data_IF_660952712524
#
_entry.id   IF_660952712524
#
_cell.length_a   1.000
_cell.length_b   1.000
_cell.length_c   1.000
_cell.angle_alpha   90.00
_cell.angle_beta   90.00
_cell.angle_gamma   90.00
#
_symmetry.space_group_name_H-M   'P 1'
#
loop_
_entity.id
_entity.type
_entity.pdbx_description
1 polymer ?
#
# COMPACT_ATOMS: atom_id res chain seq x y z
N UNK A 1 25.84 24.72 4.32
CA UNK A 1 24.60 25.58 3.19
C UNK A 1 23.92 23.68 2.93
N UNK A 2 23.08 23.22 4.08
CA UNK A 2 21.93 22.24 4.56
C UNK A 2 21.30 22.58 3.03
N UNK A 3 21.46 21.37 2.26
CA UNK A 3 19.88 21.43 1.52
C UNK A 3 19.50 20.29 2.13
N UNK A 4 18.06 20.49 2.83
CA UNK A 4 16.93 19.57 3.47
C UNK A 4 16.10 19.60 2.28
N UNK A 5 16.69 18.72 1.60
CA UNK A 5 15.34 18.62 -0.02
C UNK A 5 14.19 17.73 0.77
N UNK A 6 13.26 18.15 0.86
CA UNK A 6 11.79 18.09 1.27
C UNK A 6 11.25 17.20 0.97
N UNK A 7 11.25 15.72 1.16
CA UNK A 7 10.50 14.58 0.36
C UNK A 7 8.74 15.20 -0.04
N UNK A 8 8.31 16.13 0.56
CA UNK A 8 7.23 16.36 0.41
C UNK A 8 7.22 17.86 -0.93
N UNK A 9 7.95 17.82 -1.67
CA UNK A 9 7.80 18.46 -2.79
C UNK A 9 7.96 17.38 -4.03
N UNK A 10 7.19 16.26 -4.01
CA UNK A 10 6.99 15.33 -4.80
C UNK A 10 5.42 14.78 -5.16
N UNK A 11 4.52 15.81 -4.05
CA UNK A 11 3.63 15.14 -4.37
C UNK A 11 2.70 16.12 -5.27
N UNK A 12 1.79 15.56 -6.43
CA UNK A 12 1.07 16.83 -7.22
C UNK A 12 -0.46 16.40 -6.77
N UNK A 13 -1.18 17.61 -7.54
CA UNK A 13 -2.43 18.30 -6.91
C UNK A 13 -3.18 16.92 -7.23
N UNK A 14 -4.03 16.25 -6.40
CA UNK A 14 -5.07 15.00 -6.62
C UNK A 14 -6.14 16.03 -7.55
N UNK A 15 -6.94 15.77 -8.09
CA UNK A 15 -7.94 15.88 -8.76
C UNK A 15 -9.28 15.15 -8.48
N UNK A 16 -10.32 15.69 -7.56
CA UNK A 16 -10.97 15.07 -7.03
C UNK A 16 -12.59 14.21 -8.11
N UNK A 17 -12.32 15.28 -9.47
CA UNK A 17 -13.58 14.55 -10.12
C UNK A 17 -12.73 12.97 -10.86
N UNK A 18 -11.36 13.16 -11.30
CA UNK A 18 -10.56 11.58 -11.20
C UNK A 18 -10.79 11.06 -10.49
N UNK A 19 -10.68 11.24 -9.09
CA UNK A 19 -10.40 10.28 -7.73
C UNK A 19 -11.75 9.92 -7.88
N UNK A 20 -12.89 10.32 -7.84
CA UNK A 20 -14.48 10.14 -7.85
C UNK A 20 -14.34 8.87 -9.36
N UNK A 21 -13.89 9.80 -10.31
CA UNK A 21 -14.55 9.08 -11.53
C UNK A 21 -13.73 7.47 -11.77
N UNK A 22 -12.45 7.74 -11.14
CA UNK A 22 -11.60 6.19 -11.22
C UNK A 22 -12.03 5.24 -10.51
N UNK A 23 -12.50 5.59 -9.33
CA UNK A 23 -13.36 4.93 -7.90
C UNK A 23 -14.52 4.55 -8.54
N UNK A 24 -15.34 4.78 -9.48
CA UNK A 24 -16.69 4.84 -9.96
C UNK A 24 -17.22 3.62 -10.66
N UNK A 25 -15.85 3.17 -11.79
CA UNK A 25 -16.50 2.81 -12.92
C UNK A 25 -15.82 0.73 -12.65
N UNK A 26 -15.55 0.21 -11.97
CA UNK A 26 -15.58 -1.28 -11.56
C UNK A 26 -15.98 -2.02 -10.37
N UNK A 27 -17.04 -2.47 -10.57
CA UNK A 27 -17.95 -3.26 -9.56
C UNK A 27 -16.67 -4.08 -9.59
N UNK A 28 -16.19 -4.07 -8.50
CA UNK A 28 -15.55 -4.88 -7.44
C UNK A 28 -13.76 -4.50 -7.65
N UNK A 29 -13.67 -3.32 -7.06
CA UNK A 29 -12.36 -2.59 -6.91
C UNK A 29 -12.49 -2.16 -5.31
N UNK A 30 -11.81 -3.34 -4.64
CA UNK A 30 -10.97 -3.23 -3.59
C UNK A 30 -9.90 -2.82 -3.19
N UNK A 31 -9.45 -2.36 -4.26
CA UNK A 31 -8.34 -1.20 -3.66
C UNK A 31 -8.40 -0.29 -4.07
N UNK A 32 -8.28 0.65 -3.12
CA UNK A 32 -9.00 2.18 -2.76
C UNK A 32 -7.52 2.58 -2.58
N UNK A 33 -7.32 4.18 -2.88
CA UNK A 33 -6.35 5.31 -2.90
C UNK A 33 -6.62 6.34 -1.41
N UNK A 34 -5.64 6.17 -1.03
CA UNK A 34 -5.15 6.56 0.23
C UNK A 34 -5.13 7.63 0.21
N UNK A 35 -5.29 9.14 0.20
CA UNK A 35 -4.63 10.55 0.22
C UNK A 35 -4.77 11.27 1.74
N UNK A 36 -4.21 12.31 2.07
CA UNK A 36 -4.00 13.11 3.20
C UNK A 36 -3.98 14.48 2.47
N UNK A 37 -3.70 15.22 3.84
CA UNK A 37 -3.65 16.93 3.97
C UNK A 37 -2.05 16.94 4.16
N UNK A 38 -1.26 17.55 3.25
CA UNK A 38 0.06 18.06 3.45
C UNK A 38 -0.11 19.13 4.54
N UNK A 39 0.83 19.21 5.56
CA UNK A 39 1.35 20.61 6.32
C UNK A 39 2.06 21.42 5.45
N UNK A 40 1.64 21.74 4.01
CA UNK A 40 2.38 23.17 3.50
C UNK A 40 2.28 24.45 4.52
N UNK A 41 3.62 24.50 4.75
CA UNK A 41 4.21 25.85 5.73
C UNK A 41 3.22 27.18 5.24
N UNK A 42 3.17 27.61 3.91
CA UNK A 42 2.70 28.70 2.98
C UNK A 42 1.89 28.76 2.08
N UNK A 43 1.05 27.30 1.63
CA UNK A 43 0.00 27.59 1.00
C UNK A 43 -1.26 26.92 1.31
N UNK A 44 -2.50 27.22 0.83
CA UNK A 44 -3.21 26.43 1.50
C UNK A 44 -3.56 25.08 1.15
N UNK A 45 -3.63 24.48 2.29
CA UNK A 45 -3.84 22.40 2.70
C UNK A 45 -4.31 22.12 1.11
N UNK A 46 -3.58 21.13 1.02
CA UNK A 46 -3.53 20.40 -0.48
C UNK A 46 -3.67 18.86 0.20
N UNK A 47 -4.90 18.25 -0.94
CA UNK A 47 -5.52 17.32 -0.37
C UNK A 47 -4.06 16.13 -1.33
N UNK A 48 -2.88 15.18 -0.82
CA UNK A 48 -2.34 14.62 -1.41
C UNK A 48 -1.98 13.07 -1.41
N UNK A 49 -2.16 12.51 -2.81
CA UNK A 49 -1.39 10.66 -2.58
C UNK A 49 -0.73 10.48 -1.78
N UNK A 50 -1.29 9.62 -0.91
CA UNK A 50 -0.23 8.86 -0.08
C UNK A 50 0.10 7.56 -0.33
N UNK A 51 -0.25 7.15 -0.34
CA UNK A 51 -0.60 5.41 -0.95
C UNK A 51 -1.64 4.37 -1.46
N UNK A 52 -1.86 3.15 -1.63
CA UNK A 52 -3.12 2.19 -1.64
C UNK A 52 -3.22 1.87 -0.21
N UNK A 53 -4.52 0.90 -0.62
CA UNK A 53 -4.93 0.20 0.17
C UNK A 53 -5.84 -0.99 -0.02
N UNK A 54 -6.01 -2.12 0.39
CA UNK A 54 -6.53 -3.09 -0.06
C UNK A 54 -7.66 -3.38 1.21
N UNK A 55 -8.89 -3.54 0.76
CA UNK A 55 -10.39 -3.94 1.18
C UNK A 55 -10.23 -5.66 1.72
N UNK A 56 -10.33 -6.23 2.57
CA UNK A 56 -10.22 -7.42 2.80
C UNK A 56 -11.46 -7.82 3.93
N UNK A 57 -12.37 -8.68 3.52
CA UNK A 57 -13.29 -8.83 5.01
C UNK A 57 -13.73 -7.67 4.90
N UNK A 58 -13.70 -7.01 6.24
CA UNK A 58 -13.85 -5.89 6.98
C UNK A 58 -12.97 -4.89 7.47
N UNK A 59 -11.83 -5.07 6.47
CA UNK A 59 -10.82 -4.42 6.86
C UNK A 59 -10.10 -3.64 5.85
N UNK A 60 -9.72 -2.59 6.42
CA UNK A 60 -8.56 -2.17 5.22
C UNK A 60 -7.52 -2.19 5.97
N UNK A 61 -6.28 -2.54 4.94
CA UNK A 61 -4.85 -2.85 5.29
C UNK A 61 -4.16 -2.37 4.11
N UNK A 62 -3.05 -1.38 4.75
CA UNK A 62 -2.18 -0.33 3.81
C UNK A 62 -0.78 -0.61 4.65
N UNK A 63 -0.09 -0.11 3.95
CA UNK A 63 1.37 0.25 4.40
C UNK A 63 1.67 1.33 5.72
N UNK A 64 1.63 1.22 6.56
CA UNK A 64 2.31 1.45 7.96
C UNK A 64 2.74 3.14 7.70
N UNK A 65 3.82 3.11 6.96
CA UNK A 65 4.24 4.82 6.62
C UNK A 65 3.21 5.50 5.71
N UNK A 66 2.37 4.85 4.90
CA UNK A 66 1.02 5.51 4.40
C UNK A 66 0.01 5.86 5.34
N UNK A 67 -0.23 5.66 6.04
CA UNK A 67 -0.97 5.99 7.43
C UNK A 67 -0.83 6.77 8.46
N UNK A 68 0.73 7.34 8.22
CA UNK A 68 1.19 7.85 9.34
C UNK A 68 2.14 9.60 8.38
N UNK A 69 1.71 9.28 7.42
CA UNK A 69 2.63 10.46 6.44
C UNK A 69 1.32 11.36 6.08
N UNK A 70 1.38 12.67 7.06
CA UNK A 70 0.20 13.70 6.51
C UNK A 70 -0.46 13.52 7.94
N UNK A 71 -1.73 14.32 7.52
CA UNK A 71 -2.99 14.54 8.23
C UNK A 71 -4.24 14.17 7.83
N UNK A 72 -5.50 14.11 8.18
CA UNK A 72 -6.44 13.85 8.11
C UNK A 72 -6.49 12.78 7.22
N UNK A 73 -5.99 11.53 7.12
CA UNK A 73 -5.94 10.55 5.89
C UNK A 73 -7.17 10.31 5.77
N UNK A 74 -8.07 9.84 4.37
CA UNK A 74 -8.87 9.29 3.84
C UNK A 74 -8.62 8.59 2.84
N UNK A 75 -9.84 7.63 2.14
CA UNK A 75 -10.46 7.00 0.86
C UNK A 75 -11.44 7.07 0.94
N UNK A 76 -11.69 6.45 -0.33
CA UNK A 76 -12.79 6.81 -1.68
C UNK A 76 -13.29 5.34 -1.62
N UNK A 77 -14.50 4.45 -1.37
CA UNK A 77 -15.28 3.66 -1.87
C UNK A 77 -16.31 3.45 -1.98
N UNK A 78 -17.21 3.07 -3.07
CA UNK A 78 -18.77 2.74 -3.49
C UNK A 78 -18.95 4.43 -3.07
N UNK A 79 -18.62 5.66 -3.68
CA UNK A 79 -18.89 7.04 -3.67
C UNK A 79 -19.40 7.38 -2.18
N UNK A 80 -18.44 7.14 -1.31
CA UNK A 80 -18.44 7.50 -0.01
C UNK A 80 -16.92 7.30 0.57
N UNK A 81 -16.88 8.69 1.62
CA UNK A 81 -15.34 8.61 1.95
C UNK A 81 -15.50 8.53 3.59
N UNK A 82 -14.47 7.82 3.60
CA UNK A 82 -13.76 7.33 4.97
C UNK A 82 -12.40 8.00 5.46
N UNK A 83 -12.75 8.29 6.53
CA UNK A 83 -11.30 9.16 7.07
C UNK A 83 -10.74 8.34 8.36
N UNK A 84 -9.55 7.48 8.12
CA UNK A 84 -8.69 6.38 9.01
C UNK A 84 -9.13 7.03 10.61
N UNK A 85 -8.86 8.35 10.14
CA UNK A 85 -9.60 8.71 12.15
C UNK A 85 -10.75 8.23 12.81
N UNK A 86 -11.53 8.00 11.96
CA UNK A 86 -13.06 7.72 12.44
C UNK A 86 -13.47 6.08 12.38
N UNK A 87 -12.49 5.36 12.06
CA UNK A 87 -11.93 4.03 11.96
C UNK A 87 -11.21 3.29 13.58
N UNK A 88 -12.07 2.06 13.55
CA UNK A 88 -11.63 1.74 14.62
C UNK A 88 -9.75 1.01 13.79
N UNK A 89 -8.97 1.27 14.52
CA UNK A 89 -7.28 0.95 14.45
C UNK A 89 -7.12 -0.10 15.23
N UNK A 90 -7.01 -1.41 14.48
CA UNK A 90 -6.51 -2.56 14.92
C UNK A 90 -5.15 -2.93 15.21
N UNK A 91 -4.49 -2.28 14.39
CA UNK A 91 -2.86 -2.34 14.44
C UNK A 91 -2.27 -1.32 13.29
N UNK A 92 -1.18 -0.74 13.77
CA UNK A 92 0.02 0.56 13.10
C UNK A 92 0.22 0.35 14.01
N UNK A 93 1.68 0.06 12.62
CA UNK A 93 3.45 0.10 13.11
C UNK A 93 3.64 0.93 11.97
N UNK A 94 5.52 1.03 11.90
CA UNK A 94 5.97 1.57 10.67
C UNK A 94 7.69 0.52 11.31
N UNK A 95 8.12 0.11 10.20
CA UNK A 95 9.45 -0.54 10.04
C UNK A 95 10.55 0.15 10.96
N UNK A 96 10.08 1.70 11.18
CA UNK A 96 11.59 2.50 11.92
C UNK A 96 10.95 2.02 13.72
N UNK A 97 9.48 2.04 13.86
CA UNK A 97 9.69 2.37 15.40
C UNK A 97 9.59 0.70 15.70
N UNK A 98 9.29 -0.11 15.01
CA UNK A 98 9.48 -2.08 15.87
C UNK A 98 10.27 -2.48 14.94
N UNK A 99 10.99 -2.35 14.03
CA UNK A 99 11.69 -3.14 13.06
C UNK A 99 10.87 -4.64 12.17
N UNK A 100 9.80 -4.90 12.42
CA UNK A 100 8.82 -5.80 12.21
C UNK A 100 8.18 -5.52 10.55
N UNK A 101 7.55 -4.85 10.63
CA UNK A 101 6.17 -4.86 10.06
C UNK A 101 5.94 -3.48 9.65
N UNK A 102 5.59 -3.17 8.39
CA UNK A 102 5.37 -1.78 7.97
C UNK A 102 3.68 -1.94 7.51
N UNK A 103 2.80 -1.54 8.42
CA UNK A 103 1.31 -2.16 8.20
C UNK A 103 0.54 -1.15 9.37
N UNK A 104 -0.57 -0.70 8.55
CA UNK A 104 -1.82 -0.54 9.68
C UNK A 104 -3.30 -1.55 8.85
N UNK A 105 -3.78 -1.48 10.21
CA UNK A 105 -5.03 -2.33 9.53
C UNK A 105 -6.47 -1.61 10.49
N UNK A 106 -7.41 -1.26 9.94
CA UNK A 106 -8.18 -0.86 10.16
C UNK A 106 -9.31 -1.46 10.68
N UNK A 107 -10.70 -1.79 11.23
CA UNK A 107 -11.99 -2.14 11.33
C UNK A 107 -12.80 -1.47 10.49
N UNK A 108 -13.57 -1.60 8.94
CA UNK A 108 -14.70 -0.75 8.55
C UNK A 108 -15.72 -1.58 8.63
N UNK A 109 -16.72 -0.78 9.50
CA UNK A 109 -18.47 -0.88 9.67
C UNK A 109 -19.07 -0.97 8.20
N UNK A 110 -19.34 -2.11 7.98
CA UNK A 110 -20.29 -2.18 7.15
C UNK A 110 -19.81 -2.56 5.64
N UNK A 111 -18.27 -3.08 5.07
CA UNK A 111 -17.67 -3.24 3.82
C UNK A 111 -17.77 -4.92 4.65
N UNK A 112 -17.71 -5.74 3.72
CA UNK A 112 -17.45 -6.80 3.35
C UNK A 112 -17.17 -7.02 1.99
N UNK A 113 -15.89 -7.37 2.21
CA UNK A 113 -14.88 -7.45 1.16
C UNK A 113 -15.10 -8.84 0.40
N UNK A 114 -14.80 -9.41 -1.09
CA UNK A 114 -15.16 -11.00 -1.13
C UNK A 114 -13.46 -11.24 -1.09
N UNK A 115 -12.09 -10.04 -1.31
CA UNK A 115 -11.21 -10.66 -0.66
C UNK A 115 -10.71 -11.56 0.40
N UNK A 116 -9.83 -12.59 0.69
CA UNK A 116 -9.53 -12.86 1.28
C UNK A 116 -8.27 -12.58 1.80
N UNK A 117 -7.27 -12.67 2.80
CA UNK A 117 -5.55 -12.99 2.81
C UNK A 117 -5.27 -14.48 2.82
N UNK A 118 -4.24 -15.20 1.54
CA UNK A 118 -4.18 -16.12 1.49
C UNK A 118 -3.06 -16.56 2.54
N UNK A 119 -3.77 -17.69 2.85
CA UNK A 119 -3.15 -18.57 3.93
C UNK A 119 -1.57 -19.02 3.53
N UNK A 120 -1.11 -18.84 2.39
CA UNK A 120 -0.11 -19.46 1.96
C UNK A 120 1.15 -18.62 1.71
N UNK A 121 2.16 -18.77 1.55
CA UNK A 121 3.25 -17.91 1.08
C UNK A 121 3.16 -18.13 -0.58
N UNK A 122 3.39 -17.58 -1.71
CA UNK A 122 3.76 -17.56 -3.04
C UNK A 122 4.89 -18.31 -2.83
N UNK A 123 4.97 -19.10 -4.48
CA UNK A 123 6.13 -19.59 -4.49
C UNK A 123 6.94 -19.05 -5.20
N UNK A 124 8.30 -18.79 -5.36
CA UNK A 124 9.50 -18.49 -6.18
C UNK A 124 8.89 -18.63 -7.70
N UNK A 125 8.87 -17.28 -8.59
CA UNK A 125 8.75 -17.84 -9.94
C UNK A 125 7.39 -17.77 -9.95
N UNK A 126 6.47 -17.60 -9.17
CA UNK A 126 4.93 -17.41 -9.74
C UNK A 126 4.76 -15.96 -9.66
N UNK A 127 3.39 -15.92 -11.12
CA UNK A 127 3.15 -14.42 -10.85
C UNK A 127 1.40 -14.04 -10.71
N UNK A 128 1.70 -12.92 -9.70
CA UNK A 128 0.34 -12.41 -9.11
C UNK A 128 0.47 -11.17 -9.85
N UNK A 129 -0.84 -10.70 -9.43
CA UNK A 129 -1.50 -9.16 -10.29
C UNK A 129 -1.40 -7.88 -9.07
N UNK A 130 -0.47 -6.98 -9.90
CA UNK A 130 -0.33 -6.17 -8.83
C UNK A 130 -1.60 -4.76 -9.22
N UNK A 131 -2.13 -4.13 -8.36
CA UNK A 131 -3.22 -3.62 -8.71
C UNK A 131 -2.84 -1.96 -7.69
N UNK A 132 -2.57 -1.18 -8.33
CA UNK A 132 -2.24 0.18 -7.65
C UNK A 132 -3.45 1.12 -8.43
N UNK A 133 -3.78 2.47 -7.71
CA UNK A 133 -3.37 3.97 -8.49
C UNK A 133 -2.34 4.60 -7.99
N UNK A 134 -1.83 4.66 -9.59
CA UNK A 134 -0.72 5.99 -9.51
C UNK A 134 -1.12 7.28 -9.58
N UNK A 135 -0.58 7.98 -9.13
CA UNK A 135 -0.62 9.15 -9.26
C UNK A 135 -0.25 9.57 -10.77
N UNK A 136 -1.68 10.59 -11.82
CA UNK A 136 -1.35 10.71 -12.84
C UNK A 136 -1.02 9.88 -14.08
N UNK A 137 -1.67 8.54 -13.93
CA UNK A 137 -1.75 7.37 -14.34
C UNK A 137 -3.18 6.66 -14.32
N UNK A 138 -4.00 7.02 -12.99
CA UNK A 138 -4.55 6.07 -12.78
C UNK A 138 -4.46 5.16 -11.92
N UNK A 139 -5.71 4.29 -12.19
CA UNK A 139 -5.81 2.78 -12.16
C UNK A 139 -4.31 1.85 -12.88
N UNK A 140 -3.30 1.25 -12.07
CA UNK A 140 -2.43 0.86 -12.89
C UNK A 140 -2.55 -0.84 -12.52
N UNK A 141 -2.86 -1.87 -13.34
CA UNK A 141 -2.82 -3.35 -12.93
C UNK A 141 -1.14 -3.74 -14.11
N UNK A 142 -0.21 -4.80 -13.32
CA UNK A 142 0.74 -5.50 -13.71
C UNK A 142 1.17 -6.44 -13.24
N UNK A 143 1.65 -7.34 -13.92
CA UNK A 143 2.31 -8.64 -13.46
C UNK A 143 3.26 -7.87 -12.27
N UNK A 144 3.55 -9.19 -11.21
CA UNK A 144 4.38 -9.20 -10.28
C UNK A 144 4.84 -10.50 -10.02
N UNK A 145 6.49 -10.91 -10.79
CA UNK A 145 7.13 -12.19 -10.12
C UNK A 145 7.34 -12.27 -9.07
N UNK A 146 7.32 -13.36 -8.22
CA UNK A 146 8.28 -13.70 -7.08
C UNK A 146 9.47 -13.87 -7.38
N UNK A 147 10.32 -13.39 -6.87
CA UNK A 147 12.01 -13.58 -7.02
C UNK A 147 12.94 -13.83 -6.00
N UNK A 148 12.16 -13.50 -4.80
CA UNK A 148 12.75 -14.06 -3.57
C UNK A 148 11.75 -14.02 -2.53
N UNK A 149 11.82 -15.10 -1.53
CA UNK A 149 11.23 -15.10 -0.44
C UNK A 149 12.41 -14.68 0.80
N UNK A 150 12.42 -14.22 1.79
CA UNK A 150 13.24 -14.10 3.05
C UNK A 150 12.81 -15.11 3.83
N UNK A 151 14.14 -16.14 3.87
CA UNK A 151 13.83 -17.45 4.26
C UNK A 151 13.65 -17.62 5.37
N UNK A 152 13.89 -17.05 6.51
CA UNK A 152 14.08 -17.38 7.82
C UNK A 152 12.42 -17.19 8.96
N UNK A 153 11.83 -16.08 8.60
CA UNK A 153 10.36 -15.96 8.99
C UNK A 153 9.19 -15.47 8.05
N UNK A 154 9.66 -15.75 6.51
CA UNK A 154 8.40 -15.37 6.16
C UNK A 154 7.35 -13.69 6.07
N UNK A 155 8.00 -12.94 6.52
CA UNK A 155 7.36 -11.65 6.73
C UNK A 155 7.42 -10.99 5.40
N UNK A 156 8.60 -11.10 4.40
CA UNK A 156 8.59 -10.36 3.45
C UNK A 156 9.23 -10.90 2.09
N UNK A 157 8.40 -10.66 1.23
CA UNK A 157 9.49 -11.51 0.00
C UNK A 157 9.68 -10.15 -1.16
N UNK A 158 10.28 -10.76 -1.87
CA UNK A 158 10.61 -9.63 -3.05
C UNK A 158 9.63 -10.06 -4.53
N UNK A 159 9.44 -9.06 -4.91
CA UNK A 159 8.65 -9.09 -6.36
C UNK A 159 9.57 -7.99 -7.76
N UNK A 160 9.69 -8.40 -8.27
CA UNK A 160 9.92 -7.88 -9.94
C UNK A 160 8.47 -7.53 -10.82
N UNK A 161 8.29 -6.60 -11.17
CA UNK A 161 7.40 -5.44 -11.63
C UNK A 161 7.25 -5.80 -13.08
N UNK A 162 6.31 -5.87 -13.82
CA UNK A 162 5.94 -5.38 -15.37
C UNK A 162 6.41 -4.33 -15.70
N UNK A 163 5.94 -3.27 -15.00
CA UNK A 163 5.71 -2.23 -15.10
C UNK A 163 6.44 -1.32 -13.90
N UNK A 164 7.38 -0.12 -13.95
CA UNK A 164 8.03 0.67 -12.88
C UNK A 164 6.48 1.07 -11.95
N UNK A 165 6.79 0.62 -10.89
CA UNK A 165 5.81 1.03 -9.94
C UNK A 165 6.61 2.21 -8.79
N UNK A 166 5.91 3.51 -9.24
CA UNK A 166 6.72 4.88 -8.40
C UNK A 166 5.68 5.18 -7.23
N UNK A 167 6.48 6.27 -6.72
CA UNK A 167 6.32 6.70 -5.39
C UNK A 167 4.11 6.72 -5.06
N UNK A 168 4.12 6.23 -3.98
CA UNK A 168 2.57 6.30 -4.05
C UNK A 168 2.11 4.64 -4.14
N UNK A 169 2.62 3.96 -4.79
CA UNK A 169 2.10 2.50 -5.03
C UNK A 169 2.22 1.68 -3.56
N UNK A 170 2.80 2.01 -2.88
CA UNK A 170 2.76 1.81 -1.03
C UNK A 170 1.59 1.44 -0.53
N UNK A 171 1.21 0.07 -0.11
CA UNK A 171 -0.18 -0.58 0.25
C UNK A 171 -1.19 -1.28 -1.02
N UNK A 172 -0.18 -1.39 -2.26
CA UNK A 172 -1.10 -2.08 -3.40
C UNK A 172 -0.88 -3.64 -2.46
N UNK A 173 -1.84 -4.50 -3.17
CA UNK A 173 -2.33 -5.71 -2.95
C UNK A 173 -1.41 -6.24 -4.03
N UNK A 174 -0.83 -7.55 -4.16
CA UNK A 174 -0.63 -8.17 -4.83
C UNK A 174 -1.79 -9.49 -4.65
N UNK A 175 -2.48 -9.92 -5.76
CA UNK A 175 -3.79 -10.60 -5.98
C UNK A 175 -3.22 -11.66 -6.97
N UNK A 176 -3.74 -13.09 -6.37
CA UNK A 176 -3.71 -13.84 -7.37
C UNK A 176 -5.76 -14.26 -6.85
N UNK A 177 -6.38 -14.73 -8.02
CA UNK A 177 -7.91 -14.78 -7.88
C UNK A 177 -8.52 -13.66 -6.91
N UNK A 178 -8.95 -13.99 -5.78
CA UNK A 178 -10.05 -13.40 -4.74
C UNK A 178 -8.63 -13.46 -3.52
N UNK A 179 -7.79 -13.74 -3.73
CA UNK A 179 -6.63 -13.55 -2.63
C UNK A 179 -5.63 -12.85 -2.45
N UNK A 180 -5.53 -12.57 -1.37
CA UNK A 180 -4.24 -11.36 -1.36
C UNK A 180 -3.17 -12.20 -0.24
N UNK A 181 -1.98 -11.34 -1.12
CA UNK A 181 -0.93 -12.16 -0.73
C UNK A 181 -0.02 -11.96 -0.31
N UNK A 182 0.12 -10.55 -0.80
CA UNK A 182 0.77 -9.38 0.16
C UNK A 182 0.45 -7.99 0.00
N UNK A 183 1.27 -6.81 0.89
CA UNK A 183 1.21 -5.86 -0.12
C UNK A 183 2.41 -5.13 -0.09
N UNK A 184 2.27 -4.20 -1.31
CA UNK A 184 3.59 -3.22 -1.63
C UNK A 184 4.03 -2.72 -0.24
N UNK A 185 5.11 -2.60 0.27
CA UNK A 185 5.52 -1.61 1.36
C UNK A 185 6.93 -0.25 0.81
N UNK A 186 7.14 -1.52 0.07
CA UNK A 186 8.79 -0.48 -0.30
C UNK A 186 9.07 -0.83 -2.03
N UNK A 187 8.99 0.61 -3.13
CA UNK A 187 10.00 0.05 -4.30
C UNK A 187 11.03 0.64 -4.15
N UNK A 188 11.81 -0.07 -5.29
CA UNK A 188 13.65 0.22 -5.94
C UNK A 188 13.94 1.99 -6.03
N UNK A 189 13.70 2.87 -5.33
CA UNK A 189 13.90 4.38 -5.54
C UNK A 189 14.84 5.14 -4.53
N UNK A 190 14.57 4.79 -3.29
CA UNK A 190 15.16 5.43 -2.36
C UNK A 190 15.35 4.22 -1.11
N UNK A 191 16.81 3.96 -0.49
CA UNK A 191 17.01 3.77 0.41
C UNK A 191 16.82 3.12 1.45
N UNK A 192 16.72 1.91 1.01
CA UNK A 192 17.28 0.37 1.45
C UNK A 192 18.52 0.42 1.92
N UNK A 193 19.18 0.19 2.46
CA UNK A 193 20.96 0.18 2.86
C UNK A 193 21.25 0.15 1.58
N UNK A 194 22.37 0.10 1.25
CA UNK A 194 23.64 -0.38 0.37
C UNK A 194 23.82 -1.74 0.61
N UNK A 195 23.51 -2.66 1.57
CA UNK A 195 23.53 -4.02 2.09
C UNK A 195 22.64 -4.71 1.41
N UNK A 196 21.35 -4.13 0.76
CA UNK A 196 20.74 -5.13 0.16
C UNK A 196 21.46 -5.15 -1.45
N UNK A 197 21.96 -6.52 -1.70
CA UNK A 197 22.33 -7.30 -3.24
C UNK A 197 22.70 -6.17 -4.28
N UNK A 198 23.55 -6.15 -4.66
CA UNK A 198 23.80 -4.82 -5.89
C UNK A 198 22.93 -5.60 -7.30
N UNK A 199 22.18 -6.67 -7.05
CA UNK A 199 21.73 -7.26 -8.15
C UNK A 199 19.83 -6.87 -8.31
N UNK A 200 19.34 -6.31 -7.33
CA UNK A 200 17.81 -5.83 -7.80
C UNK A 200 18.01 -4.54 -9.20
N UNK A 201 16.90 -5.15 -9.92
CA UNK A 201 16.47 -4.62 -11.02
C UNK A 201 15.48 -3.41 -10.95
N UNK A 202 15.38 -2.33 -11.54
CA UNK A 202 14.77 -1.31 -11.38
C UNK A 202 13.49 -1.43 -11.56
N UNK A 203 12.88 -2.04 -10.72
CA UNK A 203 11.39 -2.48 -11.24
C UNK A 203 11.22 -3.57 -9.70
N UNK A 204 11.70 -3.35 -9.02
CA UNK A 204 12.11 -4.33 -7.97
C UNK A 204 11.28 -3.67 -6.97
N UNK A 205 10.21 -4.84 -6.07
CA UNK A 205 9.46 -3.96 -4.59
C UNK A 205 9.51 -5.07 -3.81
N UNK A 206 9.45 -4.55 -2.28
CA UNK A 206 9.40 -5.26 -1.31
C UNK A 206 8.07 -5.49 -1.08
N UNK A 207 7.97 -6.32 -0.53
CA UNK A 207 6.25 -6.91 -0.03
C UNK A 207 6.22 -7.37 0.99
N UNK A 208 5.35 -6.88 2.03
CA UNK A 208 4.99 -7.52 3.19
C UNK A 208 3.43 -8.73 3.02
N UNK A 209 3.97 -9.65 3.67
CA UNK A 209 3.10 -10.97 3.56
C UNK A 209 1.97 -10.82 3.81
N UNK A 210 1.12 -12.09 3.38
CA UNK A 210 -0.46 -12.11 4.05
C UNK A 210 -0.39 -12.58 5.45
N UNK A 211 1.00 -13.61 5.09
CA UNK A 211 1.09 -14.40 6.38
C UNK A 211 1.06 -13.49 7.39
N UNK A 212 1.91 -12.41 7.34
CA UNK A 212 2.22 -11.71 8.59
C UNK A 212 1.82 -11.06 8.81
N UNK A 213 0.29 -10.36 7.81
CA UNK A 213 -0.77 -9.82 8.47
C UNK A 213 -1.92 -11.28 8.77
N UNK A 214 -2.00 -12.20 8.85
CA UNK A 214 -3.16 -13.07 9.07
C UNK A 214 -2.67 -13.21 11.09
N UNK A 215 -0.95 -13.44 11.16
CA UNK A 215 -0.47 -13.74 12.46
C UNK A 215 -0.77 -12.57 13.46
N UNK A 216 -1.06 -11.41 12.89
CA UNK A 216 -1.31 -9.90 13.42
C UNK A 216 -2.91 -10.22 13.89
N UNK A 217 -4.01 -9.82 12.84
CA UNK A 217 -5.22 -10.36 13.12
C UNK A 217 -5.56 -10.69 14.01
N UNK A 218 -5.04 -12.54 13.68
CA UNK A 218 -5.45 -13.44 14.44
C UNK A 218 -5.08 -13.42 15.88
N UNK A 219 -4.76 -12.32 16.57
CA UNK A 219 -4.23 -11.90 17.83
C UNK A 219 -5.50 -10.62 18.00
N UNK A 220 -6.28 -10.12 17.02
CA UNK A 220 -7.14 -9.20 17.64
C UNK A 220 -9.16 -10.07 17.54
N UNK A 221 -8.94 -11.13 17.08
CA UNK A 221 -10.33 -12.33 16.68
C UNK A 221 -10.61 -12.73 18.37
#
# INVERSE_FOLDING_TARGET
MNESNSIFNRFEKVNKDEVMNSTTHTENNYVVLITSISESTNESPKEVHCGNGVLVDNFLITAGHVAKTGIDHKFYFNNKVFKLKDLEEVFISTAKENNEYDLAIYRIPGINSPLTLSPVMPEVNSILTSKSFDYGKGNITCDATVIDIDGDCGLYYGVETSLSLKSGCSGSPLLFENQVYGIIVTGNNNGLDEKCSPEFHLNTCFVLSSYAMTEILNQFK
#
